data_IF_366700397474
#
_entry.id   IF_366700397474
#
_cell.length_a   1.000
_cell.length_b   1.000
_cell.length_c   1.000
_cell.angle_alpha   90.00
_cell.angle_beta   90.00
_cell.angle_gamma   90.00
#
_symmetry.space_group_name_H-M   'P 1'
#
loop_
_entity.id
_entity.type
_entity.pdbx_description
1 polymer ?
#
# COMPACT_ATOMS: atom_id res chain seq x y z
N UNK A 1 -17.09 -2.26 -4.06
CA UNK A 1 -15.60 -3.32 -4.63
C UNK A 1 -15.60 -4.24 -5.65
N UNK A 2 -14.83 -4.74 -6.58
CA UNK A 2 -15.48 -6.15 -7.53
C UNK A 2 -14.72 -7.11 -6.53
N UNK A 3 -14.89 -7.98 -6.81
CA UNK A 3 -14.62 -9.47 -6.21
C UNK A 3 -13.18 -9.26 -6.12
N UNK A 4 -12.53 -8.88 -7.34
CA UNK A 4 -10.80 -9.19 -7.50
C UNK A 4 -10.08 -8.32 -6.85
N UNK A 5 -10.61 -7.17 -6.48
CA UNK A 5 -10.02 -5.61 -5.88
C UNK A 5 -10.37 -6.38 -4.46
N UNK A 6 -11.43 -6.81 -3.95
CA UNK A 6 -11.76 -6.93 -2.44
C UNK A 6 -10.71 -8.48 -2.03
N UNK A 7 -10.78 -9.27 -2.82
CA UNK A 7 -9.70 -10.04 -2.65
C UNK A 7 -8.26 -9.72 -2.66
N UNK A 8 -7.75 -8.25 -2.92
CA UNK A 8 -6.56 -8.45 -2.77
C UNK A 8 -6.26 -7.21 -1.39
N UNK A 9 -7.15 -6.59 -1.06
CA UNK A 9 -7.26 -6.18 0.30
C UNK A 9 -7.72 -7.18 1.58
N UNK A 10 -8.39 -7.78 0.88
CA UNK A 10 -8.43 -9.19 1.87
C UNK A 10 -7.18 -10.33 2.46
N UNK A 11 -5.88 -9.97 1.20
CA UNK A 11 -4.79 -10.31 1.59
C UNK A 11 -4.23 -9.99 2.22
N UNK A 12 -3.84 -8.49 2.08
CA UNK A 12 -3.50 -7.76 3.16
C UNK A 12 -3.64 -7.49 4.41
N UNK A 13 -5.16 -7.29 4.69
CA UNK A 13 -5.56 -7.61 6.03
C UNK A 13 -5.31 -8.73 6.45
N UNK A 14 -4.87 -9.76 5.97
CA UNK A 14 -5.05 -10.95 7.11
C UNK A 14 -3.71 -11.33 6.98
N UNK A 15 -2.46 -10.46 6.40
CA UNK A 15 -1.33 -10.45 6.82
C UNK A 15 -1.07 -8.99 7.38
N UNK A 16 -1.74 -8.18 7.09
CA UNK A 16 -1.69 -6.75 8.12
C UNK A 16 -2.45 -6.31 8.89
N UNK A 17 -2.46 -6.93 10.41
CA UNK A 17 -3.59 -6.47 11.34
C UNK A 17 -4.19 -4.72 11.04
N UNK A 18 -5.35 -4.14 11.36
CA UNK A 18 -5.60 -3.03 11.92
C UNK A 18 -5.99 -2.86 12.73
N UNK A 19 -6.23 -4.13 13.89
CA UNK A 19 -6.01 -4.68 15.53
C UNK A 19 -4.58 -4.24 16.07
N UNK A 20 -4.46 -2.89 16.92
CA UNK A 20 -3.74 -2.59 17.50
C UNK A 20 -3.05 -3.33 18.89
N UNK A 21 -1.61 -3.77 18.87
CA UNK A 21 -1.25 -4.85 20.07
C UNK A 21 -0.02 -3.53 20.32
N UNK A 22 -0.61 -3.18 22.24
CA UNK A 22 0.17 -2.03 22.80
C UNK A 22 -0.12 -1.15 21.68
N UNK A 23 0.93 -0.04 21.52
CA UNK A 23 1.05 0.97 21.18
C UNK A 23 1.37 1.31 19.50
N UNK A 24 1.09 -0.10 18.79
CA UNK A 24 1.24 0.26 16.94
C UNK A 24 0.53 -0.41 16.63
N UNK A 25 1.18 -1.33 15.52
CA UNK A 25 0.50 -2.16 14.07
C UNK A 25 1.73 -3.21 14.60
N UNK A 26 0.85 -5.15 14.84
CA UNK A 26 1.50 -6.31 15.50
C UNK A 26 2.49 -6.03 13.86
N UNK A 27 3.57 -7.14 14.70
CA UNK A 27 4.34 -7.89 13.56
C UNK A 27 3.16 -8.99 12.79
N UNK A 28 3.71 -8.90 11.51
CA UNK A 28 3.69 -9.94 10.79
C UNK A 28 4.36 -10.90 10.39
N UNK A 29 4.04 -11.83 10.33
CA UNK A 29 4.65 -13.42 10.38
C UNK A 29 6.29 -13.37 9.12
N UNK A 30 7.42 -13.84 9.53
CA UNK A 30 8.23 -13.60 9.08
C UNK A 30 8.20 -14.56 7.16
N UNK A 31 6.95 -14.98 7.15
CA UNK A 31 6.73 -16.09 5.58
C UNK A 31 5.61 -15.28 4.71
N UNK A 32 5.62 -14.51 5.62
CA UNK A 32 4.36 -12.95 5.16
C UNK A 32 4.72 -12.34 3.62
N UNK A 33 3.96 -12.65 2.79
CA UNK A 33 4.35 -12.23 1.30
C UNK A 33 4.71 -10.77 1.24
N UNK A 34 4.16 -10.09 2.19
CA UNK A 34 4.33 -8.69 2.70
C UNK A 34 6.23 -7.62 2.57
N UNK A 35 6.64 -9.00 3.59
CA UNK A 35 8.13 -8.62 3.68
C UNK A 35 9.26 -8.66 2.24
N UNK A 36 8.29 -9.10 1.32
CA UNK A 36 9.02 -8.56 -0.22
C UNK A 36 8.74 -7.21 -0.55
N UNK A 37 8.05 -6.28 0.01
CA UNK A 37 8.69 -5.08 -0.03
C UNK A 37 8.44 -4.37 1.20
N UNK A 38 9.36 -4.65 2.22
CA UNK A 38 10.16 -4.14 3.21
C UNK A 38 12.00 -4.10 2.96
N UNK A 39 12.31 -3.13 3.20
CA UNK A 39 13.64 -3.24 3.33
C UNK A 39 14.65 -3.97 3.86
N UNK A 40 15.33 -4.93 2.82
CA UNK A 40 15.84 -6.24 2.81
C UNK A 40 15.23 -7.27 3.69
N UNK A 41 13.82 -7.09 3.45
CA UNK A 41 12.60 -8.82 3.95
C UNK A 41 11.97 -8.20 4.92
N UNK A 42 12.51 -6.96 6.05
CA UNK A 42 12.55 -6.60 7.34
C UNK A 42 11.28 -5.56 7.00
N UNK A 43 10.65 -5.10 7.73
CA UNK A 43 9.66 -3.91 8.07
C UNK A 43 10.11 -3.39 9.52
N UNK A 44 10.38 -2.42 9.85
CA UNK A 44 11.03 -2.03 11.61
C UNK A 44 10.11 -1.06 12.19
N UNK A 45 9.21 -0.44 11.31
CA UNK A 45 7.68 0.22 11.77
C UNK A 45 6.91 0.10 11.56
N UNK A 46 5.75 1.10 12.02
CA UNK A 46 4.24 0.95 11.45
C UNK A 46 4.50 1.14 10.19
N UNK A 47 5.19 2.44 10.00
CA UNK A 47 5.49 2.90 8.96
C UNK A 47 5.56 1.94 7.51
N UNK A 48 6.91 1.11 7.90
CA UNK A 48 7.49 0.42 7.09
C UNK A 48 6.20 -0.77 6.68
N UNK A 49 5.82 -1.57 7.56
CA UNK A 49 4.20 -2.26 7.26
C UNK A 49 3.29 -1.84 6.61
N UNK A 50 2.88 -0.61 6.69
CA UNK A 50 1.81 0.16 6.07
C UNK A 50 2.30 0.08 4.60
N UNK A 51 3.68 0.65 4.28
CA UNK A 51 4.45 1.02 3.01
C UNK A 51 4.23 -0.40 2.70
N UNK A 52 4.76 -1.46 3.00
CA UNK A 52 4.46 -2.79 1.97
C UNK A 52 3.46 -3.20 1.86
N UNK A 53 2.27 -2.86 2.45
CA UNK A 53 0.40 -3.36 2.03
C UNK A 53 0.58 -2.08 1.11
N UNK A 54 0.93 -0.75 0.81
CA UNK A 54 0.72 -0.06 0.13
C UNK A 54 1.22 -0.22 -1.30
N UNK A 55 2.39 -0.87 -1.24
CA UNK A 55 3.41 -1.45 -2.59
C UNK A 55 2.94 -2.76 -3.47
N UNK A 56 2.33 -3.70 -2.32
CA UNK A 56 1.70 -4.50 -2.71
C UNK A 56 0.32 -4.41 -3.28
N UNK A 57 -0.68 -3.76 -2.94
CA UNK A 57 -1.80 -3.02 -3.62
C UNK A 57 -1.75 -2.19 -5.02
N UNK A 58 -0.57 -1.66 -5.22
CA UNK A 58 -0.50 -0.93 -6.12
C UNK A 58 0.46 -1.60 -7.12
N UNK A 59 1.55 -2.81 -6.62
CA UNK A 59 2.06 -3.30 -7.76
C UNK A 59 0.51 -4.72 -7.81
N UNK A 60 -0.49 -5.05 -7.26
CA UNK A 60 -1.49 -5.99 -7.65
C UNK A 60 -2.56 -5.65 -8.49
N UNK A 61 -2.54 -4.59 -8.26
CA UNK A 61 -3.47 -3.44 -9.92
C UNK A 61 -2.85 -2.84 -10.64
N UNK A 62 -1.46 -1.74 -10.64
CA UNK A 62 -0.76 -1.43 -11.42
C UNK A 62 0.73 -1.81 -12.04
N UNK A 63 0.80 -3.14 -11.60
CA UNK A 63 2.23 -3.77 -12.18
C UNK A 63 2.61 -3.58 -13.77
N UNK A 64 1.44 -3.86 -14.52
CA UNK A 64 2.04 -3.19 -15.99
C UNK A 64 0.02 -3.68 -17.08
N UNK A 65 0.73 -3.02 -18.04
CA UNK A 65 -0.82 -3.03 -18.24
C UNK A 65 -1.78 -4.02 -18.58
N UNK A 66 -1.25 -5.34 -18.63
CA UNK A 66 -2.20 -6.49 -17.99
C UNK A 66 -3.02 -6.80 -17.05
N UNK A 67 -2.25 -6.18 -16.35
CA UNK A 67 -2.64 -6.39 -14.58
C UNK A 67 -4.43 -5.25 -14.64
N UNK A 68 -3.74 -4.00 -15.36
CA UNK A 68 -4.34 -2.93 -15.04
C UNK A 68 -5.71 -3.05 -15.90
N UNK A 69 -5.78 -3.80 -17.15
CA UNK A 69 -6.62 -3.78 -18.21
C UNK A 69 -8.00 -5.32 -17.55
N UNK A 70 -6.94 -6.00 -16.94
CA UNK A 70 -7.59 -6.95 -16.57
C UNK A 70 -8.90 -6.79 -14.87
N UNK A 71 -7.95 -5.70 -14.46
CA UNK A 71 -8.47 -5.56 -13.07
C UNK A 71 -8.66 -4.22 -12.79
N UNK A 72 -7.96 -3.28 -12.82
CA UNK A 72 -8.25 -1.49 -12.64
C UNK A 72 -9.00 -1.43 -13.74
N UNK A 73 -9.12 -1.75 -14.97
CA UNK A 73 -9.68 -0.53 -15.78
C UNK A 73 -11.45 -0.32 -15.73
N UNK A 74 -11.71 -1.96 -15.58
CA UNK A 74 -13.51 -1.73 -15.12
C UNK A 74 -13.52 -1.36 -13.92
N UNK A 75 -12.48 -1.31 -13.16
CA UNK A 75 -12.68 -0.80 -11.12
C UNK A 75 -11.87 0.77 -11.27
N UNK A 76 -13.26 2.04 -11.91
CA UNK A 76 -12.67 3.24 -11.68
C UNK A 76 -12.53 3.60 -10.72
N UNK A 77 -12.89 3.19 -9.32
CA UNK A 77 -11.76 3.74 -8.15
C UNK A 77 -11.03 2.95 -7.03
N UNK A 78 -10.12 2.12 -8.02
CA UNK A 78 -9.42 1.36 -7.34
C UNK A 78 -8.05 2.40 -6.65
N UNK A 79 -7.79 3.21 -6.76
CA UNK A 79 -6.89 3.94 -6.65
C UNK A 79 -7.27 5.15 -5.12
N UNK A 80 -8.49 5.33 -5.39
CA UNK A 80 -9.53 6.11 -4.29
C UNK A 80 -9.28 4.97 -3.08
N UNK A 81 -9.81 3.55 -3.53
CA UNK A 81 -9.67 2.26 -2.39
C UNK A 81 -8.49 2.45 -1.68
N UNK A 82 -7.14 2.52 -2.32
CA UNK A 82 -5.92 2.20 -1.48
C UNK A 82 -5.66 3.82 -0.64
N UNK A 83 -6.36 4.59 -1.61
CA UNK A 83 -5.91 5.94 -0.16
C UNK A 83 -6.91 5.67 0.87
N UNK A 84 -7.78 5.52 0.78
CA UNK A 84 -8.97 5.49 1.69
C UNK A 84 -8.29 4.26 2.75
N UNK A 85 -8.32 2.98 2.22
CA UNK A 85 -7.47 1.55 2.81
C UNK A 85 -6.26 2.59 4.06
N UNK A 86 -4.99 3.53 3.35
CA UNK A 86 -3.84 4.05 3.27
C UNK A 86 -4.93 4.84 4.45
N UNK A 87 -5.15 6.01 4.02
CA UNK A 87 -5.63 7.05 5.50
C UNK A 87 -6.32 6.71 6.73
N UNK A 88 -6.95 4.88 6.59
CA UNK A 88 -7.77 4.42 7.72
C UNK A 88 -6.33 4.07 8.62
N UNK A 89 -5.46 3.14 8.29
CA UNK A 89 -3.85 2.82 8.57
C UNK A 89 -3.08 3.79 9.10
N UNK A 90 -2.68 4.61 8.58
CA UNK A 90 -2.01 5.85 8.77
C UNK A 90 -3.07 6.59 10.30
N UNK A 91 -4.26 6.22 10.46
CA UNK A 91 -5.46 6.84 11.14
C UNK A 91 -4.97 6.23 12.44
N UNK A 92 -5.07 4.78 12.57
CA UNK A 92 -5.06 4.02 13.17
C UNK A 92 -4.25 4.27 14.52
N UNK A 93 -3.01 4.65 14.57
CA UNK A 93 -2.58 5.33 15.94
C UNK A 93 -1.89 6.74 15.78
N UNK A 94 -2.67 7.53 15.59
CA UNK A 94 -2.98 8.76 15.62
C UNK A 94 -2.35 9.61 16.82
N UNK A 95 -1.34 10.20 16.93
CA UNK A 95 -0.89 10.64 18.29
C UNK A 95 -1.20 12.08 17.78
N UNK A 96 -1.95 13.01 19.25
CA UNK A 96 -2.08 14.27 18.93
C UNK A 96 -1.12 15.41 18.45
N UNK A 97 -1.21 15.86 17.54
CA UNK A 97 -0.18 16.90 17.12
C UNK A 97 0.93 16.31 15.77
N UNK A 98 0.34 15.28 15.60
CA UNK A 98 1.59 14.76 14.43
C UNK A 98 0.65 13.83 13.34
N UNK A 99 0.78 14.39 11.54
CA UNK A 99 0.47 14.28 10.90
C UNK A 99 0.56 13.02 9.99
N UNK A 100 0.37 12.16 10.20
CA UNK A 100 0.97 10.84 9.90
C UNK A 100 0.95 10.59 8.65
N UNK A 101 -0.35 11.11 7.77
CA UNK A 101 -0.87 11.13 6.15
C UNK A 101 0.60 11.68 5.56
N UNK A 102 1.14 13.23 6.08
CA UNK A 102 2.08 14.08 5.13
C UNK A 102 3.22 13.33 5.65
N UNK A 103 3.45 12.81 6.63
CA UNK A 103 4.99 11.90 7.16
C UNK A 103 5.09 11.18 6.22
N UNK A 104 4.34 10.07 6.32
CA UNK A 104 4.02 9.08 5.13
C UNK A 104 4.85 9.27 3.63
N UNK A 105 3.98 10.64 3.11
CA UNK A 105 4.19 10.96 2.10
C UNK A 105 5.53 11.49 1.67
N UNK A 106 6.02 11.90 2.30
CA UNK A 106 7.43 12.62 2.52
C UNK A 106 8.52 11.41 2.71
N UNK A 107 8.16 11.14 3.98
CA UNK A 107 9.66 9.84 3.87
C UNK A 107 9.23 8.65 3.52
N UNK A 108 8.25 7.96 2.77
CA UNK A 108 7.57 6.81 2.19
C UNK A 108 7.56 7.32 0.60
N UNK A 109 6.76 7.66 -0.03
CA UNK A 109 6.38 7.94 -1.46
C UNK A 109 7.19 8.84 -1.83
N UNK A 110 7.59 9.81 -1.62
CA UNK A 110 8.30 10.70 -1.89
C UNK A 110 10.31 10.34 -2.18
N UNK A 111 10.16 10.06 -1.13
CA UNK A 111 11.75 9.27 -0.85
C UNK A 111 12.35 8.18 -1.37
N UNK A 112 11.55 7.16 -1.43
CA UNK A 112 11.73 5.48 -1.62
C UNK A 112 11.64 5.36 -3.05
N UNK A 113 12.52 4.91 -3.62
CA UNK A 113 12.47 4.45 -5.39
C UNK A 113 11.32 3.51 -5.75
N UNK A 114 10.73 2.73 -4.89
CA UNK A 114 10.00 1.79 -5.49
C UNK A 114 8.32 2.32 -5.85
N UNK A 115 8.54 3.89 -5.68
CA UNK A 115 7.16 4.30 -6.09
C UNK A 115 7.47 5.03 -6.95
N UNK A 116 9.00 5.05 -7.83
CA UNK A 116 9.03 5.53 -9.04
C UNK A 116 9.63 4.42 -10.07
N UNK A 117 8.96 3.67 -9.77
CA UNK A 117 9.34 2.35 -10.47
C UNK A 117 7.69 2.41 -11.36
N UNK A 118 8.46 2.59 -13.14
CA UNK A 118 7.55 2.32 -14.28
C UNK A 118 6.59 1.47 -14.72
N UNK A 119 5.53 1.91 -15.04
CA UNK A 119 3.92 1.08 -14.85
C UNK A 119 3.92 0.99 -16.40
N UNK A 120 4.83 0.07 -16.81
CA UNK A 120 4.72 -0.12 -18.32
C UNK A 120 2.97 -0.12 -19.47
N UNK A 121 2.64 0.83 -19.74
CA UNK A 121 1.71 1.01 -21.03
C UNK A 121 0.16 1.06 -20.13
N UNK A 122 0.52 1.76 -18.46
CA UNK A 122 -0.78 2.37 -18.17
C UNK A 122 -0.92 3.24 -18.69
N UNK A 123 -1.91 4.33 -19.49
CA UNK A 123 -2.11 5.57 -19.88
C UNK A 123 -2.49 6.42 -19.15
N UNK A 124 -1.58 7.94 -18.71
CA UNK A 124 -1.47 8.68 -18.07
C UNK A 124 -0.81 8.91 -16.36
N UNK A 125 -0.23 7.76 -16.30
CA UNK A 125 0.41 7.68 -14.96
C UNK A 125 1.86 6.97 -15.27
N UNK A 126 2.60 7.39 -15.00
CA UNK A 126 4.32 7.26 -15.17
C UNK A 126 4.72 5.84 -14.14
N UNK A 127 4.24 6.11 -12.83
CA UNK A 127 4.62 5.65 -11.71
C UNK A 127 3.70 5.50 -10.76
N UNK A 128 4.01 4.94 -9.96
CA UNK A 128 3.05 4.53 -8.48
C UNK A 128 2.91 5.43 -7.95
N UNK A 129 3.96 6.52 -8.00
CA UNK A 129 4.08 7.61 -7.04
C UNK A 129 2.91 8.79 -8.03
N UNK A 130 2.77 8.54 -9.13
CA UNK A 130 1.61 9.71 -10.37
C UNK A 130 0.28 8.98 -9.72
N UNK A 131 0.03 7.84 -9.25
CA UNK A 131 -1.17 7.47 -9.00
C UNK A 131 -1.58 8.08 -7.29
N UNK A 132 -0.86 8.13 -6.77
CA UNK A 132 -1.03 8.56 -5.30
C UNK A 132 -0.71 10.63 -5.12
#
# INVERSE_FOLDING_TARGET
MNKEVCKKFQDVRTSLSDELEGNGIPEFNDDSFLNKYCYFGKCNSDFDRINAGCLYLLEAFFKDSSVFESIAKNNINVVEYILIWLSYMLNLNKSEGHDNIRDFYNFKINSHDEYKNVINGVRHYENYKGLI
#
